data_IF_916113286557
#
_entry.id   IF_916113286557
#
_cell.length_a   1.000
_cell.length_b   1.000
_cell.length_c   1.000
_cell.angle_alpha   90.00
_cell.angle_beta   90.00
_cell.angle_gamma   90.00
#
_symmetry.space_group_name_H-M   'P 1'
#
loop_
_entity.id
_entity.type
_entity.pdbx_description
1 polymer ?
#
# COMPACT_ATOMS: atom_id res chain seq x y z
N UNK A 1 -11.92 -12.09 -2.46
CA UNK A 1 -11.11 -12.74 -1.19
C UNK A 1 -9.58 -13.19 -1.37
N UNK A 2 -8.76 -12.38 -0.61
CA UNK A 2 -7.50 -12.13 -0.59
C UNK A 2 -6.85 -13.51 -0.58
N UNK A 3 -6.29 -14.05 -1.42
CA UNK A 3 -5.74 -15.42 -1.49
C UNK A 3 -3.92 -15.39 -0.65
N UNK A 4 -3.87 -14.90 0.61
CA UNK A 4 -2.49 -14.52 1.20
C UNK A 4 -1.71 -15.70 0.97
N UNK A 5 -0.08 -15.50 0.08
CA UNK A 5 0.67 -16.91 0.23
C UNK A 5 1.21 -17.15 1.91
N UNK A 6 1.73 -17.60 1.73
CA UNK A 6 2.29 -18.12 2.99
C UNK A 6 3.96 -17.24 3.02
N UNK A 7 4.68 -16.54 3.82
CA UNK A 7 5.27 -15.52 3.03
C UNK A 7 6.52 -16.57 3.27
N UNK A 8 6.94 -17.82 4.19
CA UNK A 8 8.00 -18.38 4.06
C UNK A 8 7.90 -19.58 2.95
N UNK A 9 7.02 -19.66 2.07
CA UNK A 9 7.18 -19.90 0.77
C UNK A 9 7.11 -18.58 -0.36
N UNK A 10 8.02 -17.68 -0.05
CA UNK A 10 7.45 -16.66 -1.26
C UNK A 10 9.02 -16.61 -1.60
N UNK A 11 9.17 -15.26 -2.29
CA UNK A 11 10.60 -14.66 -2.25
C UNK A 11 10.76 -13.34 -1.47
N UNK A 12 9.97 -13.27 -0.55
CA UNK A 12 9.92 -12.37 0.43
C UNK A 12 11.25 -12.26 0.76
N UNK A 13 11.65 -12.99 1.29
CA UNK A 13 12.98 -13.61 2.23
C UNK A 13 14.26 -13.22 1.68
N UNK A 14 14.29 -13.64 0.44
CA UNK A 14 15.18 -13.38 -0.42
C UNK A 14 15.78 -11.79 -0.73
N UNK A 15 13.99 -10.95 -0.94
CA UNK A 15 14.26 -10.06 -1.64
C UNK A 15 14.79 -8.72 -0.13
N UNK A 16 14.41 -9.16 0.93
CA UNK A 16 14.71 -8.35 2.00
C UNK A 16 16.05 -9.02 2.36
N UNK A 17 16.47 -9.65 2.47
CA UNK A 17 18.07 -10.17 2.65
C UNK A 17 18.77 -9.46 1.69
N UNK A 18 18.31 -9.20 0.14
CA UNK A 18 19.45 -8.85 -0.64
C UNK A 18 19.57 -7.51 -0.45
N UNK A 19 18.73 -6.64 -0.27
CA UNK A 19 18.02 -5.18 0.24
C UNK A 19 19.08 -4.55 1.52
N UNK A 20 18.89 -5.99 2.25
CA UNK A 20 20.28 -5.49 3.72
C UNK A 20 21.61 -5.82 3.15
N UNK A 21 21.90 -7.05 2.78
CA UNK A 21 22.82 -6.98 2.17
C UNK A 21 23.46 -5.44 1.09
N UNK A 22 22.73 -5.11 0.34
CA UNK A 22 23.26 -4.41 -0.50
C UNK A 22 23.51 -3.03 -0.55
N UNK A 23 22.57 -2.46 1.21
CA UNK A 23 22.64 -1.35 2.16
C UNK A 23 24.06 -1.47 2.86
N UNK A 24 24.80 -2.77 3.12
CA UNK A 24 25.93 -2.92 4.01
C UNK A 24 25.23 -2.18 5.19
N UNK A 25 24.61 -3.16 5.51
CA UNK A 25 23.87 -2.87 7.15
C UNK A 25 23.94 -4.39 7.90
N UNK A 26 24.27 -4.08 8.82
CA UNK A 26 24.17 -5.37 9.81
C UNK A 26 22.39 -5.65 10.12
N UNK A 27 22.14 -6.67 10.42
CA UNK A 27 20.98 -7.57 10.56
C UNK A 27 20.26 -6.24 11.84
N UNK A 28 21.24 -6.44 12.88
CA UNK A 28 20.65 -5.03 13.98
C UNK A 28 20.82 -3.62 13.34
N UNK A 29 21.60 -3.15 12.65
CA UNK A 29 21.55 -1.61 11.93
C UNK A 29 19.93 -1.84 11.16
N UNK A 30 19.93 -2.67 10.12
CA UNK A 30 18.99 -2.52 9.84
C UNK A 30 17.28 -3.06 10.38
N UNK A 31 17.16 -3.77 11.28
CA UNK A 31 16.57 -3.80 12.01
C UNK A 31 15.86 -2.67 12.84
N UNK A 32 17.07 -1.88 13.01
CA UNK A 32 16.73 -0.51 14.01
C UNK A 32 16.35 0.62 13.13
N UNK A 33 16.70 0.95 11.88
CA UNK A 33 16.09 1.42 10.46
C UNK A 33 14.73 1.43 10.22
N UNK A 34 14.38 0.03 10.24
CA UNK A 34 12.89 -0.67 9.67
C UNK A 34 11.92 0.06 10.74
N UNK A 35 12.55 -0.60 12.04
CA UNK A 35 11.51 0.11 13.24
C UNK A 35 10.89 -1.29 13.79
N UNK A 36 11.93 -2.60 13.95
CA UNK A 36 11.16 -3.80 13.99
C UNK A 36 12.01 -4.56 15.03
N UNK A 37 12.01 -5.68 15.48
CA UNK A 37 13.09 -6.61 16.48
C UNK A 37 13.97 -7.11 15.23
N UNK A 38 15.24 -7.45 15.63
CA UNK A 38 16.24 -8.06 15.08
C UNK A 38 15.75 -9.28 15.17
N UNK A 39 15.41 -9.99 15.96
CA UNK A 39 14.37 -11.20 15.83
C UNK A 39 13.57 -11.64 14.57
N UNK A 40 13.24 -10.57 14.91
CA UNK A 40 11.53 -10.71 13.69
C UNK A 40 12.31 -10.97 12.57
N UNK A 41 12.98 -9.79 11.67
CA UNK A 41 14.01 -10.15 10.64
C UNK A 41 14.59 -10.92 10.27
N UNK A 42 15.36 -11.53 11.08
CA UNK A 42 16.27 -13.12 11.33
C UNK A 42 15.37 -13.92 11.18
N UNK A 43 14.19 -14.49 11.46
CA UNK A 43 13.13 -14.98 11.39
C UNK A 43 12.42 -15.08 10.05
N UNK A 44 12.55 -14.03 9.39
CA UNK A 44 11.60 -13.46 7.58
C UNK A 44 12.31 -14.14 6.84
N UNK A 45 14.26 -13.56 7.01
CA UNK A 45 15.30 -13.78 5.67
C UNK A 45 15.37 -15.50 6.20
N UNK A 46 15.26 -16.19 7.16
CA UNK A 46 15.34 -17.79 7.50
C UNK A 46 14.47 -18.76 7.25
N UNK A 47 13.18 -17.89 6.66
CA UNK A 47 11.99 -18.65 6.13
C UNK A 47 11.52 -19.44 7.47
N UNK A 48 11.25 -18.80 8.76
CA UNK A 48 11.19 -19.10 9.88
C UNK A 48 10.26 -18.40 10.54
N UNK A 49 9.13 -17.33 9.87
CA UNK A 49 8.47 -16.11 10.11
C UNK A 49 7.04 -16.92 10.58
N UNK A 50 6.72 -16.75 11.52
CA UNK A 50 5.22 -17.47 12.84
C UNK A 50 4.06 -17.12 11.34
N UNK A 51 4.07 -15.53 10.93
CA UNK A 51 2.76 -15.20 10.32
C UNK A 51 3.25 -14.24 9.18
N UNK A 52 2.59 -13.86 8.18
CA UNK A 52 2.60 -12.78 7.10
C UNK A 52 2.66 -11.48 7.76
N UNK A 53 3.86 -10.67 7.32
CA UNK A 53 4.08 -9.36 7.80
C UNK A 53 2.51 -8.57 7.06
N UNK A 54 2.01 -8.01 8.08
CA UNK A 54 0.59 -6.81 7.87
C UNK A 54 1.58 -5.74 6.92
N UNK A 55 0.30 -5.47 5.90
CA UNK A 55 0.84 -4.46 5.46
C UNK A 55 1.70 -3.27 5.85
N UNK A 56 1.25 -2.74 7.00
CA UNK A 56 2.25 -2.12 7.50
C UNK A 56 2.89 -2.11 8.52
N UNK A 57 3.67 -3.07 8.21
CA UNK A 57 4.94 -3.66 8.78
C UNK A 57 5.90 -3.99 7.30
N UNK A 58 5.62 -4.39 6.24
CA UNK A 58 6.09 -3.79 5.05
C UNK A 58 5.80 -2.73 4.68
N UNK A 59 5.23 -1.70 4.99
CA UNK A 59 5.47 -0.23 4.80
C UNK A 59 6.90 0.20 5.31
N UNK A 60 6.79 -0.36 6.55
CA UNK A 60 8.16 -0.24 7.47
C UNK A 60 9.35 -0.37 6.98
N UNK A 61 9.11 -1.42 6.07
CA UNK A 61 10.56 -2.28 6.13
C UNK A 61 10.92 -1.79 4.36
N UNK A 62 9.74 -1.47 3.73
CA UNK A 62 9.80 -0.82 2.40
C UNK A 62 10.56 1.09 2.37
N UNK A 63 10.09 1.57 3.62
CA UNK A 63 10.68 2.77 4.13
C UNK A 63 12.36 2.98 4.66
N UNK A 64 12.45 1.59 5.41
CA UNK A 64 13.78 1.27 5.90
C UNK A 64 15.10 0.93 5.43
N UNK A 65 14.35 0.10 4.29
CA UNK A 65 15.47 -0.72 3.47
C UNK A 65 15.64 -0.08 2.09
N UNK A 66 14.68 1.27 1.60
CA UNK A 66 14.97 1.97 -0.08
C UNK A 66 14.34 0.66 -1.05
N UNK A 67 12.90 -0.08 -0.61
CA UNK A 67 12.77 -1.15 -1.32
C UNK A 67 11.14 -1.05 -1.99
N UNK A 68 10.60 -1.32 -3.29
CA UNK A 68 9.32 -1.50 -3.30
C UNK A 68 8.08 -1.77 -2.33
N UNK A 69 7.40 -1.24 -1.60
CA UNK A 69 6.37 -1.55 -0.86
C UNK A 69 5.32 -2.48 -1.74
N UNK A 70 5.17 -2.27 -3.31
CA UNK A 70 4.21 -2.57 -3.88
C UNK A 70 4.77 -4.24 -4.42
N UNK A 71 6.25 -4.30 -4.35
CA UNK A 71 6.56 -5.54 -5.06
C UNK A 71 6.68 -6.65 -4.02
N UNK A 72 6.81 -6.13 -2.50
CA UNK A 72 6.41 -6.82 -1.36
C UNK A 72 5.45 -7.21 -1.20
N UNK A 73 4.22 -6.42 -1.14
CA UNK A 73 2.89 -6.82 -1.68
C UNK A 73 2.14 -7.84 -2.64
N UNK A 74 2.53 -7.32 -3.57
CA UNK A 74 2.32 -8.17 -4.92
C UNK A 74 3.05 -9.56 -4.56
N UNK A 75 4.56 -10.19 -3.83
CA UNK A 75 4.61 -11.01 -3.45
C UNK A 75 3.77 -11.89 -2.56
N UNK A 76 3.31 -11.42 -1.78
CA UNK A 76 2.64 -11.92 -0.58
C UNK A 76 1.32 -12.14 -0.94
N UNK A 77 0.28 -11.50 -2.28
CA UNK A 77 -1.03 -11.08 -2.68
C UNK A 77 -1.53 -10.45 -2.24
N UNK A 78 -0.94 -9.22 -1.63
CA UNK A 78 -2.17 -8.37 -0.77
C UNK A 78 -2.10 -7.34 -2.71
N UNK A 79 -4.05 -7.25 -1.88
CA UNK A 79 -3.74 -6.02 -3.60
C UNK A 79 -3.64 -4.51 -2.71
N UNK A 80 -2.78 -4.41 -3.66
CA UNK A 80 -2.16 -2.95 -3.44
C UNK A 80 -2.95 -1.74 -4.35
N UNK A 81 -3.69 -1.81 -4.79
CA UNK A 81 -5.11 -1.23 -5.62
C UNK A 81 -5.50 -0.69 -4.62
N UNK A 82 -5.02 0.35 -3.71
CA UNK A 82 -5.29 1.18 -2.85
C UNK A 82 -6.60 2.05 -3.28
N UNK A 83 -8.42 0.98 -3.09
CA UNK A 83 -9.28 2.15 -3.22
C UNK A 83 -9.19 3.28 -2.47
N UNK A 84 -8.34 4.17 -3.31
CA UNK A 84 -8.44 5.79 -2.76
C UNK A 84 -9.93 6.42 -2.60
N UNK A 85 -10.62 6.54 -1.68
CA UNK A 85 -11.77 6.87 -0.68
C UNK A 85 -11.50 8.31 -0.84
N UNK A 86 -12.28 8.39 -1.93
CA UNK A 86 -12.42 9.58 -2.53
C UNK A 86 -13.75 10.80 -2.62
N UNK A 87 -13.73 11.39 -1.02
CA UNK A 87 -14.63 12.39 -0.87
C UNK A 87 -15.05 13.03 -2.36
N UNK A 88 -16.30 12.47 -3.30
CA UNK A 88 -16.16 13.40 -4.36
C UNK A 88 -16.77 14.34 -3.85
N UNK A 89 -17.73 15.09 -3.11
CA UNK A 89 -18.11 16.14 -3.00
C UNK A 89 -17.02 17.21 -2.41
N UNK A 90 -16.25 16.53 -1.97
CA UNK A 90 -14.70 17.43 -1.39
C UNK A 90 -13.97 17.74 -2.45
N UNK A 91 -13.56 16.59 -3.38
CA UNK A 91 -12.81 16.95 -4.78
C UNK A 91 -13.64 17.53 -5.55
N UNK A 92 -14.56 17.66 -5.71
CA UNK A 92 -15.17 18.67 -6.41
C UNK A 92 -15.14 20.73 -6.24
N UNK A 93 -15.26 20.65 -4.83
CA UNK A 93 -15.48 21.32 -3.91
C UNK A 93 -14.15 22.52 -3.79
N UNK A 94 -13.05 21.46 -3.94
CA UNK A 94 -11.33 21.81 -4.31
C UNK A 94 -11.26 21.74 -5.27
N UNK A 95 -12.20 21.80 -6.19
CA UNK A 95 -12.27 21.67 -8.12
C UNK A 95 -10.28 20.99 -8.45
N UNK A 96 -10.75 19.76 -7.74
CA UNK A 96 -9.50 18.50 -8.09
C UNK A 96 -9.95 18.33 -9.72
N UNK A 97 -8.57 18.07 -10.09
CA UNK A 97 -8.42 17.43 -11.75
C UNK A 97 -9.65 16.17 -11.63
N UNK A 98 -10.23 16.03 -12.04
CA UNK A 98 -11.25 14.75 -11.72
C UNK A 98 -11.49 14.54 -14.01
N UNK A 99 -11.71 12.81 -14.06
CA UNK A 99 -11.98 12.70 -14.97
C UNK A 99 -12.86 11.35 -15.09
N UNK A 100 -13.52 11.32 -16.17
CA UNK A 100 -15.11 10.29 -16.79
C UNK A 100 -14.63 9.66 -17.92
N UNK A 101 -14.26 8.40 -18.30
CA UNK A 101 -14.02 7.80 -19.37
C UNK A 101 -13.05 8.36 -20.07
N UNK A 102 -11.61 8.32 -19.11
CA UNK A 102 -10.59 9.12 -19.84
C UNK A 102 -10.71 10.65 -20.29
N UNK A 103 -11.97 11.09 -19.95
CA UNK A 103 -11.97 12.64 -20.70
C UNK A 103 -12.10 13.26 -19.05
N UNK A 104 -11.49 14.94 -19.20
CA UNK A 104 -11.71 15.88 -18.24
C UNK A 104 -13.00 15.66 -17.58
N UNK A 105 -13.36 16.09 -16.20
CA UNK A 105 -14.88 16.63 -16.13
C UNK A 105 -14.78 17.95 -16.18
N UNK A 106 -15.34 18.95 -16.94
CA UNK A 106 -15.81 20.14 -17.20
C UNK A 106 -16.55 20.72 -15.31
N UNK A 107 -16.19 22.32 -14.86
CA UNK A 107 -16.77 22.62 -14.22
C UNK A 107 -18.30 22.61 -14.08
N UNK A 108 -18.75 22.43 -15.11
CA UNK A 108 -20.07 22.96 -15.07
C UNK A 108 -20.97 21.75 -14.91
N UNK A 109 -20.11 20.21 -14.99
CA UNK A 109 -20.23 19.00 -15.04
C UNK A 109 -20.08 18.62 -13.74
N UNK A 110 -18.79 18.56 -13.24
CA UNK A 110 -18.97 18.93 -11.66
C UNK A 110 -19.48 19.72 -10.69
N UNK A 111 -20.46 20.47 -10.84
CA UNK A 111 -22.18 21.12 -10.52
C UNK A 111 -23.18 20.51 -10.58
N UNK A 112 -23.40 19.86 -11.72
CA UNK A 112 -24.13 19.16 -12.37
C UNK A 112 -24.36 17.28 -11.71
N UNK A 113 -23.07 16.86 -11.25
CA UNK A 113 -23.02 16.20 -10.43
C UNK A 113 -22.76 15.92 -9.21
N UNK A 114 -22.34 16.85 -8.49
CA UNK A 114 -23.05 17.85 -7.60
C UNK A 114 -24.48 17.72 -7.02
N UNK A 115 -25.09 18.57 -8.01
CA UNK A 115 -26.95 18.50 -7.56
C UNK A 115 -27.20 17.09 -7.92
N UNK A 116 -26.70 16.38 -8.78
CA UNK A 116 -27.28 15.00 -9.07
C UNK A 116 -26.92 14.48 -7.59
N UNK A 117 -26.21 14.04 -7.31
CA UNK A 117 -25.88 13.56 -5.49
C UNK A 117 -25.79 14.02 -4.32
N UNK A 118 -26.31 15.63 -4.40
CA UNK A 118 -26.87 15.74 -2.97
C UNK A 118 -28.37 15.87 -3.11
N UNK A 119 -28.97 15.41 -4.24
CA UNK A 119 -30.29 16.02 -4.03
C UNK A 119 -31.33 14.90 -5.00
N UNK A 120 -31.14 13.22 -4.86
CA UNK A 120 -31.98 12.46 -4.69
C UNK A 120 -32.66 12.37 -3.82
N UNK A 121 -32.98 13.30 -2.78
CA UNK A 121 -33.95 13.04 -1.76
C UNK A 121 -35.14 14.52 -2.37
N UNK A 122 -36.10 14.36 -3.44
CA UNK A 122 -37.55 14.98 -3.77
C UNK A 122 -38.06 14.03 -3.18
N UNK A 123 -38.14 14.32 -1.66
CA UNK A 123 -39.35 13.46 -1.11
C UNK A 123 -40.71 13.69 -1.61
N UNK A 124 -41.06 12.53 -2.44
CA UNK A 124 -42.32 12.76 -2.78
C UNK A 124 -43.27 11.62 -2.49
#
# INVERSE_FOLDING_TARGET
>A
MDILVNVNETNLAKYVHDAIFNSHLSLRKAAKKVGVSAAYLSKLINHKANSNPKPSTLKKMADGLKISYTNMCKILGYDTRKQRVIDLKQAIDNDDYLTFGGRPISKEEKIFVKRMLDGGNDDN
#
